data_IF_346685278522
#
_entry.id   IF_346685278522
#
_cell.length_a   1.000
_cell.length_b   1.000
_cell.length_c   1.000
_cell.angle_alpha   90.00
_cell.angle_beta   90.00
_cell.angle_gamma   90.00
#
_symmetry.space_group_name_H-M   'P 1'
#
loop_
_entity.id
_entity.type
_entity.pdbx_description
1 polymer ?
#
# COMPACT_ATOMS: atom_id res chain seq x y z
N UNK A 1 -16.22 -8.48 19.51
CA UNK A 1 -16.50 -7.39 17.66
C UNK A 1 -15.73 -8.40 16.83
N UNK A 2 -16.84 -9.04 16.09
CA UNK A 2 -16.45 -9.62 14.57
C UNK A 2 -15.34 -8.62 13.77
N UNK A 3 -14.08 -9.38 14.10
CA UNK A 3 -12.92 -8.27 13.55
C UNK A 3 -12.70 -8.76 11.97
N UNK A 4 -13.32 -8.35 11.51
CA UNK A 4 -13.91 -9.53 10.03
C UNK A 4 -13.14 -8.28 9.18
N UNK A 5 -11.63 -8.64 8.57
CA UNK A 5 -10.90 -7.39 7.54
C UNK A 5 -12.04 -6.89 6.46
N UNK A 6 -11.76 -5.58 6.28
CA UNK A 6 -12.34 -5.03 5.18
C UNK A 6 -12.04 -5.31 4.11
N UNK A 7 -13.44 -5.63 3.05
CA UNK A 7 -13.53 -6.72 2.02
C UNK A 7 -12.57 -5.37 0.98
N UNK A 8 -11.21 -5.33 0.61
CA UNK A 8 -10.69 -4.42 -0.61
C UNK A 8 -11.22 -5.07 -1.70
N UNK A 9 -11.87 -3.55 -2.29
CA UNK A 9 -12.79 -3.39 -3.59
C UNK A 9 -12.24 -2.68 -4.90
N UNK A 10 -11.17 -2.35 -4.44
CA UNK A 10 -10.52 -1.74 -5.65
C UNK A 10 -8.96 -1.35 -4.98
N UNK A 11 -7.79 -1.29 -6.02
CA UNK A 11 -6.93 -0.39 -5.70
C UNK A 11 -6.76 0.84 -6.90
N UNK A 12 -6.27 1.75 -5.40
CA UNK A 12 -5.78 3.45 -6.62
C UNK A 12 -4.42 3.14 -7.41
N UNK A 13 -4.14 3.14 -8.25
CA UNK A 13 -2.82 3.42 -9.00
C UNK A 13 -1.97 1.75 -8.72
N UNK A 14 -2.77 1.22 -8.20
CA UNK A 14 -2.11 -0.30 -7.65
C UNK A 14 -1.15 0.36 -6.57
N UNK A 15 -1.41 1.62 -5.85
CA UNK A 15 -0.85 1.88 -4.64
C UNK A 15 -1.34 1.62 -3.20
N UNK A 16 -2.33 1.87 -3.15
CA UNK A 16 -3.34 2.33 -2.10
C UNK A 16 -4.60 1.16 -2.17
N UNK A 17 -4.83 0.43 -0.97
CA UNK A 17 -5.92 0.00 -1.25
C UNK A 17 -7.24 0.39 -0.80
N UNK A 18 -8.29 0.20 -1.41
CA UNK A 18 -9.84 1.13 -1.45
C UNK A 18 -11.12 0.06 -0.74
N UNK A 19 -11.85 0.35 0.60
CA UNK A 19 -12.48 -0.23 0.64
C UNK A 19 -14.12 0.37 1.29
N UNK A 20 -14.84 0.09 1.29
CA UNK A 20 -16.00 0.56 2.17
C UNK A 20 -16.22 0.56 3.49
N UNK A 21 -16.62 1.09 3.91
CA UNK A 21 -16.60 1.78 5.74
C UNK A 21 -17.66 2.83 5.75
N UNK A 22 -17.83 3.10 6.73
CA UNK A 22 -18.99 4.35 7.42
C UNK A 22 -18.10 5.81 7.46
N UNK A 23 -18.80 6.66 7.01
CA UNK A 23 -18.18 8.09 7.37
C UNK A 23 -18.29 8.86 8.39
N UNK A 24 -17.43 9.32 8.53
CA UNK A 24 -17.23 9.88 9.53
C UNK A 24 -18.10 11.47 9.88
N UNK A 25 -18.67 11.92 8.82
CA UNK A 25 -19.31 12.68 8.57
C UNK A 25 -20.65 12.88 8.31
N UNK A 26 -21.42 11.57 7.99
CA UNK A 26 -22.41 11.17 7.79
C UNK A 26 -22.88 9.69 7.89
N UNK A 27 -24.07 9.54 7.89
CA UNK A 27 -24.59 8.03 8.28
C UNK A 27 -24.91 7.34 6.75
N UNK A 28 -24.12 7.41 5.81
CA UNK A 28 -23.96 7.00 4.67
C UNK A 28 -22.77 6.32 4.81
N UNK A 29 -22.57 4.79 3.61
CA UNK A 29 -21.24 4.63 2.99
C UNK A 29 -20.84 4.66 2.53
N UNK A 30 -19.13 5.11 2.67
CA UNK A 30 -18.73 5.49 1.67
C UNK A 30 -16.91 4.79 1.58
N UNK A 31 -16.25 5.17 0.26
CA UNK A 31 -15.37 4.87 -0.12
C UNK A 31 -13.82 5.27 0.87
N UNK A 32 -12.91 4.58 1.51
CA UNK A 32 -11.67 4.60 2.39
C UNK A 32 -10.68 4.34 1.98
N UNK A 33 -9.61 5.13 1.79
CA UNK A 33 -8.27 4.74 1.62
C UNK A 33 -7.41 5.53 2.59
N UNK A 34 -6.49 4.28 3.19
CA UNK A 34 -5.47 4.46 4.04
C UNK A 34 -4.03 4.58 3.84
N UNK A 35 -3.69 6.00 4.72
CA UNK A 35 -2.11 6.54 3.75
C UNK A 35 -1.45 5.98 5.54
N UNK A 36 -0.95 4.90 5.66
CA UNK A 36 0.10 4.61 7.47
C UNK A 36 0.70 5.29 7.23
N UNK A 37 1.76 6.15 6.32
CA UNK A 37 2.64 6.90 7.29
C UNK A 37 2.20 7.64 8.16
N UNK A 38 0.70 8.36 7.31
CA UNK A 38 0.12 9.76 8.03
C UNK A 38 -0.88 8.89 9.34
N UNK A 39 -0.63 7.23 9.35
CA UNK A 39 -1.73 7.09 10.35
C UNK A 39 -3.22 7.54 10.32
N UNK A 40 -3.47 7.65 8.97
CA UNK A 40 -4.48 8.58 8.60
C UNK A 40 -5.49 7.43 7.60
N UNK A 41 -6.82 7.98 7.52
CA UNK A 41 -7.71 6.81 6.79
C UNK A 41 -8.50 7.96 6.06
N UNK A 42 -8.50 8.39 4.93
CA UNK A 42 -9.36 9.54 3.98
C UNK A 42 -10.83 8.93 3.48
N UNK A 43 -11.46 10.01 3.36
CA UNK A 43 -12.79 9.63 2.59
C UNK A 43 -12.72 9.85 1.11
N UNK A 44 -12.37 9.17 0.26
CA UNK A 44 -12.50 9.64 -0.93
C UNK A 44 -14.37 9.81 -1.42
N UNK A 45 -13.86 10.91 -2.31
CA UNK A 45 -15.12 11.36 -3.27
C UNK A 45 -16.36 10.06 -3.68
N UNK A 46 -17.69 10.16 -3.55
CA UNK A 46 -18.50 9.15 -4.18
C UNK A 46 -18.88 8.68 -3.13
N UNK A 47 -19.94 7.87 -4.01
CA UNK A 47 -21.64 7.21 -3.28
C UNK A 47 -20.70 5.81 -2.94
N UNK A 48 -21.10 5.41 -2.18
CA UNK A 48 -20.47 3.74 -2.01
C UNK A 48 -22.15 2.95 -1.11
N UNK A 49 -23.20 3.56 -1.48
CA UNK A 49 -24.37 2.96 -1.73
C UNK A 49 -25.22 2.33 -2.62
N UNK A 50 -23.98 2.21 -3.57
CA UNK A 50 -24.54 1.05 -4.50
C UNK A 50 -24.16 -0.14 -4.53
N UNK A 51 -24.76 -1.10 -4.95
CA UNK A 51 -24.07 -2.61 -4.86
C UNK A 51 -23.50 -3.08 -6.01
N UNK A 52 -22.76 -2.58 -7.16
CA UNK A 52 -21.65 -2.07 -7.63
C UNK A 52 -20.95 -1.01 -7.53
N UNK A 53 -19.78 -1.63 -6.20
CA UNK A 53 -19.12 -0.44 -5.98
C UNK A 53 -17.58 0.15 -6.67
N UNK A 54 -17.43 -1.18 -7.43
CA UNK A 54 -16.40 -0.98 -8.46
C UNK A 54 -16.73 0.14 -9.94
N UNK A 55 -18.05 -0.02 -10.16
CA UNK A 55 -18.23 0.82 -10.86
C UNK A 55 -18.71 2.26 -10.67
N UNK A 56 -19.06 2.11 -10.05
CA UNK A 56 -18.97 3.59 -9.00
C UNK A 56 -18.15 4.55 -8.60
N UNK A 57 -16.69 3.39 -8.38
CA UNK A 57 -15.46 3.90 -8.43
C UNK A 57 -14.69 4.00 -9.90
N UNK A 58 -15.44 3.27 -10.98
CA UNK A 58 -14.57 3.66 -12.43
C UNK A 58 -14.75 4.73 -12.84
N UNK A 59 -16.60 5.15 -12.47
CA UNK A 59 -17.53 6.15 -12.92
C UNK A 59 -16.78 7.88 -12.62
N UNK A 60 -16.30 7.95 -11.00
CA UNK A 60 -15.75 8.84 -10.39
C UNK A 60 -14.04 9.27 -10.43
N UNK A 61 -13.60 8.11 -10.94
CA UNK A 61 -11.88 8.17 -10.72
C UNK A 61 -11.26 7.75 -12.09
N UNK A 62 -12.25 6.74 -13.02
CA UNK A 62 -11.20 6.45 -14.29
C UNK A 62 -10.53 5.74 -14.39
N UNK A 63 -9.23 5.38 -15.12
CA UNK A 63 -8.34 4.49 -15.39
C UNK A 63 -7.14 4.61 -14.09
N UNK A 64 -7.63 4.95 -13.28
CA UNK A 64 -6.57 5.36 -12.09
C UNK A 64 -7.34 4.09 -11.31
N UNK A 65 -8.17 3.49 -11.18
CA UNK A 65 -8.78 2.52 -10.52
C UNK A 65 -8.89 1.14 -11.15
N UNK A 66 -8.40 0.30 -10.27
CA UNK A 66 -8.16 -1.38 -10.95
C UNK A 66 -8.72 -2.46 -9.74
N UNK A 67 -8.74 -3.13 -10.67
CA UNK A 67 -10.09 -4.19 -9.73
C UNK A 67 -9.09 -4.98 -8.99
N UNK A 68 -8.42 -5.54 -7.99
CA UNK A 68 -8.19 -6.34 -7.05
C UNK A 68 -8.58 -7.96 -7.64
N UNK A 69 -7.67 -8.50 -8.78
CA UNK A 69 -7.43 -9.21 -9.47
C UNK A 69 -6.73 -10.29 -8.24
N UNK A 70 -6.90 -12.21 -8.37
CA UNK A 70 -5.96 -12.91 -7.46
C UNK A 70 -4.72 -12.52 -7.78
N UNK A 71 -4.14 -11.92 -8.60
CA UNK A 71 -2.43 -11.42 -8.41
C UNK A 71 -2.70 -10.17 -8.73
N UNK A 72 -3.65 -9.16 -8.21
CA UNK A 72 -3.29 -7.53 -8.23
C UNK A 72 -2.34 -7.61 -6.65
N UNK A 73 -1.54 -6.89 -7.17
CA UNK A 73 -0.49 -6.96 -5.70
C UNK A 73 -0.23 -5.19 -5.89
N UNK A 74 -0.11 -4.76 -4.43
CA UNK A 74 0.88 -3.11 -4.53
C UNK A 74 1.95 -3.35 -5.08
N UNK A 75 2.33 -2.12 -5.90
CA UNK A 75 3.22 -2.10 -6.33
C UNK A 75 4.04 -0.88 -5.21
N UNK A 76 3.98 -0.22 -4.69
CA UNK A 76 4.43 0.45 -3.60
C UNK A 76 3.73 0.51 -2.41
N UNK A 77 4.79 1.01 -0.98
CA UNK A 77 4.06 0.79 0.32
C UNK A 77 4.72 2.07 1.17
N UNK A 78 3.64 2.48 2.11
CA UNK A 78 4.00 3.84 2.68
C UNK A 78 4.34 3.75 4.13
N UNK A 79 4.95 3.58 5.29
CA UNK A 79 5.19 2.91 6.52
C UNK A 79 5.93 3.61 7.15
N UNK A 80 5.34 3.97 8.82
CA UNK A 80 6.06 4.50 9.65
C UNK A 80 6.78 3.32 10.63
N UNK A 81 8.36 3.08 10.58
CA UNK A 81 8.43 2.06 11.85
C UNK A 81 8.18 2.30 13.11
N UNK A 82 7.88 3.21 13.66
CA UNK A 82 7.95 3.63 15.15
C UNK A 82 9.50 3.89 15.53
N UNK A 83 10.50 4.06 14.93
CA UNK A 83 11.68 4.06 15.40
C UNK A 83 12.09 5.87 15.58
N UNK A 84 12.94 5.89 16.34
CA UNK A 84 13.03 7.50 16.70
C UNK A 84 14.14 7.91 16.12
N UNK A 85 13.86 8.20 14.44
CA UNK A 85 15.41 8.80 13.65
C UNK A 85 14.16 10.38 13.84
N UNK A 86 13.22 10.29 13.86
CA UNK A 86 12.64 12.04 13.66
C UNK A 86 11.98 12.37 14.71
N UNK A 87 10.94 13.47 14.97
CA UNK A 87 10.27 13.43 15.53
C UNK A 87 8.64 12.79 15.71
N UNK A 88 8.58 12.61 13.80
CA UNK A 88 7.40 11.92 13.61
C UNK A 88 7.59 10.39 13.61
N UNK A 89 9.10 10.00 14.12
CA UNK A 89 9.40 8.57 13.78
C UNK A 89 10.21 8.27 12.38
N UNK A 90 10.41 6.81 11.98
CA UNK A 90 10.84 6.81 10.70
C UNK A 90 10.12 5.94 9.70
N UNK A 91 10.16 7.01 8.66
CA UNK A 91 9.33 6.99 7.07
C UNK A 91 10.38 6.42 6.25
N UNK A 92 9.69 5.37 6.05
CA UNK A 92 10.25 4.26 4.84
C UNK A 92 8.65 4.13 3.65
N UNK A 93 9.20 4.79 2.74
CA UNK A 93 8.45 4.58 0.95
C UNK A 93 9.35 3.60 0.33
N UNK A 94 8.65 2.36 -0.35
CA UNK A 94 8.90 1.66 -1.14
C UNK A 94 8.10 1.26 -2.05
N UNK A 95 8.66 0.76 -3.25
CA UNK A 95 7.43 0.57 -4.68
C UNK A 95 8.97 -0.31 -5.27
N UNK A 96 8.11 -1.72 -6.02
CA UNK A 96 8.88 -2.48 -6.77
C UNK A 96 9.31 -1.60 -8.38
N UNK A 97 10.64 -2.04 -8.11
CA UNK A 97 11.04 -1.18 -9.56
C UNK A 97 11.44 -2.78 -10.61
N UNK A 98 11.24 -3.56 -9.85
CA UNK A 98 11.84 -5.00 -11.19
C UNK A 98 10.91 -6.33 -10.16
N UNK A 99 10.59 -7.18 -11.07
CA UNK A 99 9.97 -9.00 -10.70
C UNK A 99 11.30 -9.57 -11.12
N UNK A 100 12.42 -9.96 -10.83
CA UNK A 100 13.34 -11.36 -11.40
C UNK A 100 12.84 -12.78 -11.32
N UNK A 101 12.54 -12.96 -12.18
CA UNK A 101 11.49 -14.31 -12.90
C UNK A 101 12.66 -15.39 -12.94
N UNK A 102 14.02 -15.32 -12.68
CA UNK A 102 15.20 -15.93 -13.27
C UNK A 102 15.00 -17.45 -12.16
N UNK A 103 13.74 -17.55 -11.08
CA UNK A 103 13.73 -19.20 -10.80
C UNK A 103 11.87 -18.56 -10.63
N UNK A 104 11.48 -19.20 -11.72
CA UNK A 104 9.72 -19.06 -12.18
C UNK A 104 8.94 -19.76 -10.62
N UNK A 105 8.96 -20.50 -10.32
CA UNK A 105 8.55 -20.91 -8.90
C UNK A 105 8.61 -20.04 -7.92
N UNK A 106 9.78 -19.22 -7.91
CA UNK A 106 10.02 -18.13 -6.66
C UNK A 106 10.49 -16.99 -7.40
N UNK A 107 9.47 -15.77 -7.77
CA UNK A 107 9.94 -15.01 -8.33
C UNK A 107 10.44 -14.02 -7.30
N UNK A 108 11.77 -12.60 -7.40
CA UNK A 108 11.44 -12.10 -6.41
C UNK A 108 11.80 -10.94 -6.75
N UNK A 109 11.45 -9.69 -6.09
CA UNK A 109 10.51 -8.56 -6.42
C UNK A 109 11.46 -7.47 -5.52
N UNK A 110 12.07 -7.17 -6.75
CA UNK A 110 12.95 -6.01 -6.89
C UNK A 110 12.24 -4.74 -6.39
N UNK A 111 12.73 -4.38 -5.00
CA UNK A 111 12.23 -3.21 -4.16
C UNK A 111 13.14 -2.00 -3.96
N UNK A 112 12.71 -0.79 -4.63
CA UNK A 112 13.61 0.76 -4.13
C UNK A 112 12.99 0.79 -2.92
N UNK A 113 13.40 1.29 -2.12
CA UNK A 113 13.32 2.00 -0.60
C UNK A 113 13.87 3.44 -0.47
N UNK A 114 13.16 4.37 0.44
CA UNK A 114 13.86 5.52 0.70
C UNK A 114 13.51 5.63 1.93
N UNK A 115 14.23 5.53 2.98
CA UNK A 115 14.19 6.28 4.24
C UNK A 115 14.25 7.78 4.49
N UNK A 116 13.60 8.61 4.18
CA UNK A 116 13.42 9.82 4.78
C UNK A 116 14.30 9.85 5.95
N UNK A 117 14.04 9.51 7.05
CA UNK A 117 14.33 10.08 8.30
C UNK A 117 15.88 9.80 8.61
N UNK A 118 16.70 8.63 7.85
CA UNK A 118 17.95 8.37 7.69
C UNK A 118 18.47 9.11 6.60
N UNK A 119 18.31 9.17 5.75
CA UNK A 119 18.48 9.92 4.33
C UNK A 119 19.35 8.48 3.44
N UNK A 120 18.65 7.74 3.93
CA UNK A 120 19.21 6.22 3.10
C UNK A 120 18.00 6.13 1.97
N UNK A 121 18.85 5.57 1.21
CA UNK A 121 17.89 4.59 0.13
C UNK A 121 18.90 3.73 -0.55
N UNK A 122 17.93 2.69 -0.97
CA UNK A 122 18.74 1.46 -1.75
C UNK A 122 17.59 0.27 -2.56
N UNK A 123 18.14 -0.62 -3.11
CA UNK A 123 17.62 -1.79 -3.41
C UNK A 123 17.60 -2.84 -2.61
N UNK A 124 16.29 -3.42 -2.24
CA UNK A 124 16.18 -4.68 -1.59
C UNK A 124 15.70 -5.92 -2.35
N UNK A 125 15.96 -7.43 -2.45
CA UNK A 125 15.27 -8.20 -2.84
C UNK A 125 14.41 -8.90 -1.96
N UNK A 126 12.79 -9.48 -2.00
CA UNK A 126 11.99 -9.31 -1.11
C UNK A 126 11.34 -10.42 -2.13
N UNK A 127 10.27 -11.75 -1.18
CA UNK A 127 9.54 -12.39 -1.78
C UNK A 127 8.08 -11.88 -1.80
N UNK A 128 7.88 -10.39 -0.75
CA UNK A 128 6.68 -10.03 -0.78
C UNK A 128 6.91 -8.31 -0.77
N UNK A 129 6.14 -7.57 -1.44
CA UNK A 129 5.81 -5.88 -0.76
C UNK A 129 5.03 -6.09 0.48
N UNK A 130 6.16 -6.06 1.50
CA UNK A 130 5.74 -5.68 3.16
C UNK A 130 6.41 -5.08 3.76
N UNK A 131 5.78 -4.52 4.43
CA UNK A 131 6.69 -3.92 5.52
C UNK A 131 7.59 -4.28 6.48
N UNK A 132 7.56 -6.02 6.78
CA UNK A 132 7.87 -6.87 7.42
C UNK A 132 9.51 -7.08 6.63
N UNK A 133 9.37 -7.52 5.04
CA UNK A 133 9.98 -8.21 4.12
C UNK A 133 11.30 -7.17 3.91
N UNK A 134 10.86 -5.75 3.59
CA UNK A 134 11.54 -4.79 3.61
C UNK A 134 12.31 -4.40 4.72
N UNK A 135 11.49 -4.26 5.90
CA UNK A 135 12.30 -3.60 7.05
C UNK A 135 13.84 -5.01 7.21
N UNK A 136 13.43 -6.28 6.94
CA UNK A 136 14.33 -7.55 7.21
C UNK A 136 15.36 -7.77 6.42
N UNK A 137 15.13 -6.58 5.12
CA UNK A 137 16.44 -7.16 4.37
C UNK A 137 17.22 -5.67 4.52
N UNK A 138 16.23 -4.15 4.84
CA UNK A 138 16.81 -3.08 5.08
C UNK A 138 17.82 -3.43 6.46
N UNK A 139 17.14 -4.22 7.78
CA UNK A 139 18.61 -4.20 8.89
C UNK A 139 19.30 -5.29 8.47
N UNK A 140 19.37 -6.26 8.09
CA UNK A 140 20.31 -6.84 7.75
C UNK A 140 21.48 -6.32 7.08
N UNK A 141 21.03 -5.37 6.70
CA UNK A 141 21.88 -4.37 5.39
C UNK A 141 22.12 -4.86 3.94
N UNK A 142 20.93 -5.49 3.79
CA UNK A 142 20.80 -6.37 2.28
C UNK A 142 20.40 -6.06 1.47
N UNK A 143 20.70 -4.73 1.33
CA UNK A 143 20.55 -3.44 0.10
C UNK A 143 21.66 -2.67 -0.91
N UNK A 144 21.17 -2.72 -1.76
CA UNK A 144 22.73 -2.36 -2.77
C UNK A 144 21.95 -0.70 -2.83
N UNK A 145 23.14 -0.24 -3.10
CA UNK A 145 23.08 1.41 -3.43
C UNK A 145 21.99 1.79 -4.67
N UNK A 146 21.53 2.45 -4.58
CA UNK A 146 20.33 2.99 -6.20
C UNK A 146 21.37 3.47 -7.02
#
# INVERSE_FOLDING_TARGET
>A
MNNTKPTVIALLRNTAQIYVGQSRFSDKPVFLVEAKSENHVYELRGDATTNDHYAALVAEFGDIISKPGPGAKLNSIEFNTGRQYSPEGQLIEAWVVAIDQSIPEWPTIVVYFKDRSRMIDGLVRVRSLTEKDVMEAYDHGRYEPA
#
